data_IF_338237616895
#
_entry.id   IF_338237616895
#
_cell.length_a   1.000
_cell.length_b   1.000
_cell.length_c   1.000
_cell.angle_alpha   90.00
_cell.angle_beta   90.00
_cell.angle_gamma   90.00
#
_symmetry.space_group_name_H-M   'P 1'
#
loop_
_entity.id
_entity.type
_entity.pdbx_description
1 polymer ?
#
# COMPACT_ATOMS: atom_id res chain seq x y z
N UNK A 1 -14.61 18.56 -2.64
CA UNK A 1 -14.26 17.38 -2.68
C UNK A 1 -13.01 16.63 -1.62
N UNK A 2 -13.07 16.28 -0.73
CA UNK A 2 -12.24 15.45 -0.10
C UNK A 2 -11.95 13.86 -0.56
N UNK A 3 -10.77 13.73 -1.64
CA UNK A 3 -10.01 12.55 -2.12
C UNK A 3 -9.65 11.87 -1.15
N UNK A 4 -10.84 11.06 -0.90
CA UNK A 4 -10.21 9.89 0.31
C UNK A 4 -10.08 8.54 -0.21
N UNK A 5 -9.01 7.81 0.14
CA UNK A 5 -8.80 6.47 -0.13
C UNK A 5 -9.95 5.52 0.01
N UNK A 6 -10.38 4.87 -1.84
CA UNK A 6 -11.34 3.73 -1.54
C UNK A 6 -10.57 2.62 -2.06
N UNK A 7 -11.23 1.58 -1.65
CA UNK A 7 -10.88 -0.44 -2.29
C UNK A 7 -11.45 -0.37 -4.31
N UNK A 8 -10.78 -0.98 -4.68
CA UNK A 8 -11.34 -1.14 -6.09
C UNK A 8 -11.32 -2.91 -5.76
N UNK A 9 -12.07 -3.53 -5.16
CA UNK A 9 -11.38 -5.62 -5.42
C UNK A 9 -10.25 -5.45 -4.83
N UNK A 10 -9.01 -5.77 -5.23
CA UNK A 10 -7.97 -5.64 -4.60
C UNK A 10 -6.82 -5.05 -4.54
N UNK A 11 -7.26 -3.93 -5.48
CA UNK A 11 -6.62 -2.39 -5.50
C UNK A 11 -6.91 -1.24 -4.48
N UNK A 12 -6.04 -0.41 -4.28
CA UNK A 12 -6.06 0.54 -3.38
C UNK A 12 -6.06 2.16 -4.19
N UNK A 13 -7.60 2.54 -4.59
CA UNK A 13 -7.12 4.18 -4.96
C UNK A 13 -7.05 4.96 -3.54
N UNK A 14 -5.90 5.65 -3.87
CA UNK A 14 -5.15 6.69 -2.52
C UNK A 14 -5.87 8.22 -2.69
N UNK A 15 -5.83 8.91 -1.46
CA UNK A 15 -6.33 10.21 -1.65
C UNK A 15 -5.09 10.57 -1.85
N UNK A 16 -5.34 12.12 -2.35
CA UNK A 16 -3.73 12.88 -2.34
C UNK A 16 -2.66 12.72 -1.28
N UNK A 17 -2.87 12.76 -0.22
CA UNK A 17 -1.64 12.82 0.63
C UNK A 17 -0.73 11.70 1.01
N UNK A 18 -1.90 10.41 0.93
CA UNK A 18 -1.47 8.99 1.13
C UNK A 18 -0.26 8.71 -0.46
N UNK A 19 -0.50 9.06 -1.20
CA UNK A 19 0.19 8.89 -2.85
C UNK A 19 1.09 10.06 -3.03
N UNK A 20 1.21 11.17 -2.46
CA UNK A 20 2.28 12.10 -2.20
C UNK A 20 3.49 10.99 -0.88
N UNK A 21 2.89 10.72 0.02
CA UNK A 21 3.97 9.90 0.69
C UNK A 21 4.23 8.60 0.71
N UNK A 22 4.21 7.86 -0.40
CA UNK A 22 4.41 6.75 -0.78
C UNK A 22 5.51 7.11 -1.69
N UNK A 23 6.59 5.97 -1.18
CA UNK A 23 7.63 5.75 -2.04
C UNK A 23 7.78 5.29 -3.63
N UNK A 24 8.52 5.75 -4.46
CA UNK A 24 8.31 4.54 -5.67
C UNK A 24 9.26 3.52 -5.62
N UNK A 25 8.80 2.26 -6.54
CA UNK A 25 8.96 1.30 -6.81
C UNK A 25 8.47 0.34 -5.43
N UNK A 26 9.40 -1.13 -5.71
CA UNK A 26 9.27 -1.84 -4.82
C UNK A 26 10.68 -2.19 -3.72
N UNK A 27 9.80 -1.83 -2.08
CA UNK A 27 10.81 -2.25 -0.62
C UNK A 27 11.82 -3.20 -1.26
N UNK A 28 13.03 -3.00 -0.37
CA UNK A 28 13.26 -4.07 0.02
C UNK A 28 13.67 -3.99 1.22
N UNK A 29 14.35 -5.16 1.89
CA UNK A 29 13.71 -5.88 3.68
C UNK A 29 14.70 -4.33 4.11
N UNK A 30 15.66 -4.03 3.67
CA UNK A 30 16.45 -2.19 4.11
C UNK A 30 15.66 -0.88 4.13
N UNK A 31 14.56 -0.80 3.23
CA UNK A 31 13.63 0.40 2.89
C UNK A 31 12.97 1.00 3.68
N UNK A 32 12.72 2.60 4.03
CA UNK A 32 12.24 3.17 4.92
C UNK A 32 11.39 3.83 4.29
N UNK A 33 10.46 4.30 4.68
CA UNK A 33 9.03 4.88 4.11
C UNK A 33 7.81 4.12 4.13
N UNK A 34 7.03 4.85 3.32
CA UNK A 34 5.41 3.80 3.16
C UNK A 34 5.67 3.82 1.65
N UNK A 35 4.69 2.36 1.34
CA UNK A 35 5.36 1.57 0.08
C UNK A 35 3.75 0.83 -0.34
N UNK A 36 3.17 1.25 -2.30
CA UNK A 36 2.06 0.37 -2.58
C UNK A 36 3.02 -0.42 -3.42
N UNK A 37 3.92 -1.65 -3.51
CA UNK A 37 4.47 -2.15 -4.24
C UNK A 37 3.98 -2.97 -5.25
N UNK A 38 4.13 -2.54 -6.85
CA UNK A 38 3.30 -3.81 -7.65
C UNK A 38 3.48 -4.74 -7.28
N UNK A 39 2.19 -5.56 -7.53
CA UNK A 39 2.24 -7.02 -7.44
C UNK A 39 1.32 -7.35 -8.17
N UNK A 40 2.31 -8.82 -9.43
CA UNK A 40 1.58 -9.22 -10.50
C UNK A 40 0.75 -11.01 -10.13
N UNK A 41 -0.18 -11.19 -10.68
CA UNK A 41 -0.60 -12.79 -10.77
C UNK A 41 0.25 -13.11 -11.61
N UNK A 42 1.36 -14.13 -11.68
CA UNK A 42 1.61 -14.66 -13.12
C UNK A 42 1.07 -15.56 -13.75
N UNK A 43 0.22 -16.07 -13.29
CA UNK A 43 -0.81 -16.95 -13.64
C UNK A 43 -1.72 -16.76 -14.61
N UNK A 44 -2.50 -15.54 -14.31
CA UNK A 44 -3.41 -14.52 -14.83
C UNK A 44 -2.79 -13.24 -15.70
N UNK A 45 -1.51 -12.75 -15.39
CA UNK A 45 -1.27 -11.60 -15.40
C UNK A 45 -1.92 -10.08 -15.62
N UNK A 46 -2.45 -10.51 -14.92
CA UNK A 46 -3.36 -9.49 -13.47
C UNK A 46 -3.07 -8.95 -12.47
N UNK A 47 -3.31 -7.34 -12.15
CA UNK A 47 -3.01 -6.79 -10.66
C UNK A 47 -3.20 -7.78 -9.90
N UNK A 48 -2.46 -8.08 -8.93
CA UNK A 48 -2.72 -8.85 -7.73
C UNK A 48 -3.16 -7.85 -6.31
N UNK A 49 -3.15 -8.53 -4.99
CA UNK A 49 -3.80 -7.43 -3.92
C UNK A 49 -2.84 -6.12 -3.93
N UNK A 50 -3.22 -5.35 -3.52
CA UNK A 50 -2.43 -4.05 -2.77
C UNK A 50 -2.10 -4.11 -1.51
N UNK A 51 -0.82 -4.19 -1.01
CA UNK A 51 -0.64 -3.75 0.44
C UNK A 51 -0.03 -2.16 0.77
N UNK A 52 -0.46 -1.52 1.53
CA UNK A 52 0.28 -0.47 1.96
C UNK A 52 0.99 -0.93 2.89
N UNK A 53 2.45 -0.67 2.70
CA UNK A 53 3.56 -1.41 3.92
C UNK A 53 4.07 -0.17 4.71
N UNK A 54 4.22 -0.09 5.34
CA UNK A 54 5.31 0.75 6.28
C UNK A 54 6.58 0.24 6.90
N UNK A 55 7.83 0.73 6.46
CA UNK A 55 9.11 0.01 6.87
C UNK A 55 9.59 1.42 7.61
N UNK A 56 10.74 1.15 8.63
CA UNK A 56 11.32 2.28 9.44
C UNK A 56 12.59 2.39 8.91
N UNK A 57 13.27 1.36 8.22
CA UNK A 57 14.34 0.94 7.62
C UNK A 57 15.67 0.84 8.74
N UNK A 58 15.15 1.13 10.46
CA UNK A 58 15.99 0.43 11.36
C UNK A 58 15.95 -1.13 11.37
N UNK A 59 14.42 -1.51 10.72
CA UNK A 59 14.36 -2.88 11.00
C UNK A 59 14.67 -3.51 9.61
N UNK A 60 15.09 -4.87 9.32
CA UNK A 60 15.26 -5.63 8.44
C UNK A 60 14.41 -6.75 8.00
N UNK A 61 13.16 -6.62 7.34
CA UNK A 61 12.08 -6.95 7.51
C UNK A 61 10.91 -6.50 6.16
N UNK A 62 9.77 -7.79 6.20
CA UNK A 62 8.93 -7.32 5.28
C UNK A 62 8.19 -5.84 5.67
N UNK A 63 8.01 -5.20 6.79
CA UNK A 63 7.19 -4.21 6.70
C UNK A 63 5.78 -4.30 7.85
N UNK A 64 5.11 -3.79 7.93
CA UNK A 64 4.04 -3.46 8.63
C UNK A 64 2.68 -3.37 7.54
N UNK A 65 2.17 -4.47 7.44
CA UNK A 65 0.60 -3.36 6.64
C UNK A 65 -0.16 -2.39 7.48
N UNK A 66 -0.39 -2.07 6.57
CA UNK A 66 -1.33 -0.39 7.06
C UNK A 66 -3.07 -0.75 6.96
N UNK A 67 -3.62 -0.77 8.03
CA UNK A 67 -5.39 -1.14 7.68
C UNK A 67 -6.12 -0.07 7.38
N UNK A 68 -5.65 1.02 7.36
CA UNK A 68 -6.05 2.32 7.54
C UNK A 68 -4.82 3.53 6.49
N UNK A 69 -5.43 4.37 6.27
CA UNK A 69 -5.23 5.69 5.36
C UNK A 69 -5.15 6.39 6.85
N UNK A 70 -3.50 6.54 7.33
CA UNK A 70 -3.66 7.85 8.36
C UNK A 70 -4.16 9.28 7.67
N UNK A 71 -4.15 9.67 6.84
CA UNK A 71 -4.42 10.61 6.24
C UNK A 71 -5.93 11.09 6.46
N UNK A 72 -6.78 10.17 5.64
CA UNK A 72 -8.22 9.95 5.48
C UNK A 72 -8.80 9.54 6.28
N UNK A 73 -8.44 8.51 7.14
CA UNK A 73 -9.24 7.28 8.44
C UNK A 73 -9.47 6.19 7.41
N UNK A 74 -9.77 6.23 6.03
CA UNK A 74 -10.16 5.10 5.03
C UNK A 74 -9.62 3.59 5.52
N UNK A 75 -10.59 2.83 5.11
CA UNK A 75 -9.76 1.45 5.18
C UNK A 75 -9.08 1.30 4.13
N UNK A 76 -7.74 0.62 4.43
CA UNK A 76 -6.89 -0.29 3.42
C UNK A 76 -6.36 -0.97 3.32
N UNK A 77 -7.75 -2.64 3.85
CA UNK A 77 -6.71 -3.64 3.48
C UNK A 77 -7.91 -4.32 2.97
N UNK A 78 -7.36 -5.04 1.57
CA UNK A 78 -7.77 -5.59 0.77
C UNK A 78 -7.40 -7.36 0.53
N UNK A 79 -6.96 -8.23 1.85
CA UNK A 79 -6.89 -9.09 1.88
C UNK A 79 -7.51 -10.23 2.77
N UNK A 80 -8.59 -9.60 3.29
CA UNK A 80 -9.32 -10.80 4.26
C UNK A 80 -11.08 -9.86 3.45
N UNK A 81 -11.52 -9.73 2.41
CA UNK A 81 -12.71 -9.56 2.23
C UNK A 81 -13.32 -11.14 1.84
#
# INVERSE_FOLDING_TARGET
>A
MSDKCTLDGNLINRCDMLAKALEYGNPSYRSKGAFIPERMNFNTGKPAIDIAQLHSGEYVGRGIAMNFCPFCGENLKTWEQ
#
